data_IF_124227316695
#
_entry.id   IF_124227316695
#
_cell.length_a   1.000
_cell.length_b   1.000
_cell.length_c   1.000
_cell.angle_alpha   90.00
_cell.angle_beta   90.00
_cell.angle_gamma   90.00
#
_symmetry.space_group_name_H-M   'P 1'
#
loop_
_entity.id
_entity.type
_entity.pdbx_description
1 polymer ?
#
# COMPACT_ATOMS: atom_id res chain seq x y z
N UNK A 1 -19.35 -0.59 15.70
CA UNK A 1 -19.11 0.71 15.27
C UNK A 1 -17.90 1.09 14.60
N UNK A 2 -16.79 -0.14 14.69
CA UNK A 2 -15.94 0.43 13.42
C UNK A 2 -15.32 -0.26 12.20
N UNK A 3 -16.57 -1.38 12.10
CA UNK A 3 -16.70 -2.29 10.58
C UNK A 3 -17.48 -1.13 9.89
N UNK A 4 -18.32 -0.61 10.20
CA UNK A 4 -19.43 0.19 9.93
C UNK A 4 -18.77 1.36 8.99
N UNK A 5 -17.50 1.86 9.91
CA UNK A 5 -17.25 3.63 9.28
C UNK A 5 -16.01 2.86 8.41
N UNK A 6 -15.77 1.75 8.26
CA UNK A 6 -14.85 1.36 7.43
C UNK A 6 -15.28 1.10 6.18
N UNK A 7 -16.26 0.49 5.86
CA UNK A 7 -17.33 -0.07 5.13
C UNK A 7 -17.53 1.47 4.20
N UNK A 8 -18.24 2.49 5.20
CA UNK A 8 -18.72 3.55 4.36
C UNK A 8 -17.49 4.72 4.27
N UNK A 9 -16.00 4.53 4.88
CA UNK A 9 -14.95 5.23 4.04
C UNK A 9 -14.72 4.10 2.78
N UNK A 10 -14.90 2.90 2.22
CA UNK A 10 -14.76 1.99 1.07
C UNK A 10 -16.05 2.52 0.11
N UNK A 11 -16.98 3.02 0.65
CA UNK A 11 -17.82 3.77 -0.44
C UNK A 11 -17.65 4.38 -0.82
N UNK A 12 -17.76 5.82 0.10
CA UNK A 12 -17.02 6.75 -0.11
C UNK A 12 -15.69 7.15 -1.40
N UNK A 13 -14.94 5.61 -0.92
CA UNK A 13 -13.82 6.15 -2.26
C UNK A 13 -13.76 5.39 -3.29
N UNK A 14 -14.72 4.15 -3.71
CA UNK A 14 -15.24 3.96 -4.56
C UNK A 14 -15.81 4.66 -5.64
N UNK A 15 -16.83 5.35 -5.09
CA UNK A 15 -17.44 6.21 -5.91
C UNK A 15 -16.57 7.49 -6.22
N UNK A 16 -16.04 8.07 -5.37
CA UNK A 16 -14.55 9.01 -5.64
C UNK A 16 -13.47 8.81 -7.07
N UNK A 17 -13.38 7.47 -7.01
CA UNK A 17 -12.74 6.88 -8.31
C UNK A 17 -12.87 7.74 -9.38
N UNK A 18 -14.43 7.40 -9.78
CA UNK A 18 -15.10 7.87 -11.22
C UNK A 18 -14.82 9.39 -11.48
N UNK A 19 -15.10 9.94 -10.38
CA UNK A 19 -15.46 11.30 -10.24
C UNK A 19 -13.91 11.76 -10.37
N UNK A 20 -12.68 11.40 -9.78
CA UNK A 20 -11.25 11.36 -9.76
C UNK A 20 -10.84 11.89 -11.44
N UNK A 21 -11.34 11.00 -12.45
CA UNK A 21 -10.73 10.42 -13.51
C UNK A 21 -11.00 12.27 -14.44
N UNK A 22 -12.31 12.99 -13.76
CA UNK A 22 -12.46 14.03 -14.37
C UNK A 22 -11.81 15.18 -13.79
N UNK A 23 -12.24 15.76 -12.15
CA UNK A 23 -12.34 16.71 -10.98
C UNK A 23 -11.00 16.58 -11.15
N UNK A 24 -10.11 15.38 -10.69
CA UNK A 24 -8.72 15.07 -9.92
C UNK A 24 -9.06 15.01 -8.71
N UNK A 25 -8.52 14.49 -7.53
CA UNK A 25 -8.36 14.78 -5.93
C UNK A 25 -8.36 15.93 -5.63
N UNK A 26 -9.43 16.41 -5.00
CA UNK A 26 -9.98 17.45 -4.81
C UNK A 26 -11.02 17.13 -3.54
N UNK A 27 -11.26 18.49 -2.58
CA UNK A 27 -12.50 18.22 -1.39
C UNK A 27 -13.52 18.18 -2.20
N UNK A 28 -14.16 18.66 -3.95
CA UNK A 28 -15.27 18.44 -4.09
C UNK A 28 -16.19 17.88 -4.41
N UNK A 29 -14.65 16.46 -4.67
CA UNK A 29 -14.38 15.26 -5.10
C UNK A 29 -14.98 14.46 -3.98
N UNK A 30 -14.66 14.94 -3.06
CA UNK A 30 -14.59 14.13 -1.36
C UNK A 30 -16.26 14.37 -1.31
N UNK A 31 -16.64 14.88 -1.29
CA UNK A 31 -17.92 15.70 -1.03
C UNK A 31 -18.82 15.31 -1.77
N UNK A 32 -18.98 15.20 -3.21
CA UNK A 32 -19.94 14.80 -4.07
C UNK A 32 -20.13 12.71 -3.91
N UNK A 33 -18.89 12.58 -3.80
CA UNK A 33 -18.89 10.64 -3.30
C UNK A 33 -19.82 10.52 -2.55
N UNK A 34 -19.38 11.14 -1.37
CA UNK A 34 -20.42 11.44 0.18
C UNK A 34 -21.64 11.58 0.08
N UNK A 35 -22.20 12.45 -1.21
CA UNK A 35 -23.12 12.27 -1.45
C UNK A 35 -23.93 11.99 -2.23
N UNK A 36 -23.59 11.14 -3.06
CA UNK A 36 -23.74 9.71 -3.83
C UNK A 36 -24.26 8.80 -2.80
N UNK A 37 -23.52 8.69 -2.16
CA UNK A 37 -23.97 7.27 -0.89
C UNK A 37 -24.47 7.90 0.04
N UNK A 38 -25.36 8.95 -0.16
CA UNK A 38 -26.23 9.61 0.59
C UNK A 38 -25.52 9.47 2.44
N UNK A 39 -23.97 10.01 2.33
CA UNK A 39 -23.49 10.57 3.53
C UNK A 39 -23.25 11.86 3.89
N UNK A 40 -23.74 12.37 5.27
CA UNK A 40 -23.27 13.53 5.42
C UNK A 40 -22.11 14.26 5.12
N UNK A 41 -21.52 15.60 4.67
CA UNK A 41 -20.35 16.20 4.89
C UNK A 41 -19.75 16.11 6.18
N UNK A 42 -20.27 16.66 7.03
CA UNK A 42 -19.87 16.18 8.64
C UNK A 42 -19.29 14.81 8.36
N UNK A 43 -19.94 13.98 8.14
CA UNK A 43 -19.23 12.56 8.94
C UNK A 43 -18.15 12.24 7.73
N UNK A 44 -18.45 13.02 6.11
CA UNK A 44 -17.05 12.42 5.27
C UNK A 44 -16.22 13.53 6.14
N UNK A 45 -15.89 14.36 6.37
CA UNK A 45 -15.12 15.27 7.10
C UNK A 45 -14.48 14.67 8.33
N UNK A 46 -15.70 13.52 9.17
CA UNK A 46 -14.58 12.79 10.07
C UNK A 46 -14.02 12.06 9.46
N UNK A 47 -14.30 11.13 8.92
CA UNK A 47 -13.84 10.16 8.24
C UNK A 47 -12.01 10.16 7.51
N UNK A 48 -12.55 11.91 6.56
CA UNK A 48 -11.05 12.34 6.04
C UNK A 48 -11.24 13.69 6.82
N UNK A 49 -10.41 13.61 7.25
CA UNK A 49 -10.51 15.14 8.20
C UNK A 49 -9.61 16.53 7.25
N UNK A 50 -8.19 15.83 6.57
CA UNK A 50 -7.84 16.82 5.93
C UNK A 50 -7.99 16.23 4.52
N UNK A 51 -9.60 15.98 4.01
CA UNK A 51 -9.83 16.16 2.76
C UNK A 51 -9.33 15.42 1.70
N UNK A 52 -9.27 16.09 0.73
CA UNK A 52 -8.55 15.33 -0.89
C UNK A 52 -7.50 14.58 -0.61
N UNK A 53 -6.25 15.04 0.75
CA UNK A 53 -4.78 14.33 0.61
C UNK A 53 -5.55 12.63 1.33
N UNK A 54 -6.44 12.97 2.57
CA UNK A 54 -6.93 11.22 3.09
C UNK A 54 -7.64 10.33 2.54
N UNK A 55 -8.37 11.32 1.32
CA UNK A 55 -8.93 10.41 0.27
C UNK A 55 -7.19 9.63 -0.58
N UNK A 56 -6.50 10.25 -0.98
CA UNK A 56 -5.70 9.77 -1.69
C UNK A 56 -4.45 9.42 -1.37
N UNK A 57 -4.90 9.38 0.63
CA UNK A 57 -3.96 8.02 1.44
C UNK A 57 -4.38 6.85 0.74
N UNK A 58 -5.83 6.86 1.60
CA UNK A 58 -6.60 5.49 1.27
C UNK A 58 -6.63 4.92 0.02
N UNK A 59 -6.64 5.37 -0.99
CA UNK A 59 -6.71 4.66 -2.30
C UNK A 59 -5.71 3.94 -2.30
N UNK A 60 -4.27 4.65 -1.80
CA UNK A 60 -3.04 4.36 -1.87
C UNK A 60 -2.67 2.92 -0.85
N UNK A 61 -2.95 2.98 0.18
CA UNK A 61 -3.52 2.43 1.46
C UNK A 61 -4.15 1.03 1.04
N UNK A 62 -5.53 1.06 -0.20
CA UNK A 62 -6.11 0.16 -0.70
C UNK A 62 -5.32 -0.78 -1.39
N UNK A 63 -5.51 0.06 -2.40
CA UNK A 63 -4.00 -0.64 -3.34
C UNK A 63 -3.48 -1.74 -3.05
N UNK A 64 -2.81 -0.84 -2.14
CA UNK A 64 -1.67 -1.83 -1.27
C UNK A 64 -2.15 -3.10 -0.58
N UNK A 65 -3.10 -3.29 0.12
CA UNK A 65 -4.39 -3.76 0.78
C UNK A 65 -3.73 -5.20 -0.50
N UNK A 66 -4.59 -4.49 -1.92
CA UNK A 66 -5.03 -5.53 -2.97
C UNK A 66 -3.53 -6.35 -3.51
N UNK A 67 -2.70 -5.51 -3.36
CA UNK A 67 -1.11 -6.10 -3.81
C UNK A 67 -0.88 -7.27 -2.75
N UNK A 68 -0.54 -6.48 -1.87
CA UNK A 68 -0.87 -7.97 -0.49
C UNK A 68 -1.26 -8.98 -0.65
N UNK A 69 -2.75 -9.07 -0.88
CA UNK A 69 -3.56 -10.01 -0.87
C UNK A 69 -3.37 -10.70 -2.25
N UNK A 70 -2.79 -10.41 -3.37
CA UNK A 70 -2.69 -11.19 -4.67
C UNK A 70 -1.00 -11.79 -4.46
N UNK A 71 -0.05 -10.97 -4.08
CA UNK A 71 0.94 -12.01 -3.84
C UNK A 71 1.17 -12.34 -2.97
N UNK A 72 0.72 -12.42 -1.61
CA UNK A 72 0.69 -13.35 -0.54
C UNK A 72 0.33 -15.37 -1.30
N UNK A 73 -0.32 -15.00 -2.51
CA UNK A 73 -0.88 -16.14 -3.41
C UNK A 73 -0.36 -17.15 -4.29
N UNK A 74 0.67 -15.98 -4.62
CA UNK A 74 2.06 -16.39 -5.79
C UNK A 74 2.48 -17.53 -4.65
N UNK A 75 3.14 -18.46 -5.33
CA UNK A 75 3.83 -19.67 -4.32
C UNK A 75 4.92 -18.89 -4.97
N UNK A 76 5.61 -18.31 -3.93
CA UNK A 76 7.46 -18.02 -4.32
C UNK A 76 8.19 -18.71 -3.87
N UNK A 77 8.55 -19.54 -2.65
CA UNK A 77 9.13 -20.47 -2.28
C UNK A 77 10.06 -20.20 -3.23
N UNK A 78 10.32 -21.18 -4.27
CA UNK A 78 11.75 -21.41 -5.17
C UNK A 78 11.99 -20.41 -5.75
N UNK A 79 11.65 -19.30 -5.69
CA UNK A 79 11.96 -17.66 -6.71
C UNK A 79 13.43 -17.31 -6.38
N UNK A 80 13.87 -17.37 -7.02
CA UNK A 80 15.01 -16.19 -6.76
C UNK A 80 14.96 -14.72 -5.99
N UNK A 81 15.29 -14.57 -5.52
CA UNK A 81 15.18 -12.69 -4.93
C UNK A 81 14.50 -11.73 -5.75
N UNK A 82 15.71 -11.96 -7.12
CA UNK A 82 15.73 -11.47 -8.38
C UNK A 82 14.42 -11.15 -8.49
N UNK A 83 13.94 -12.30 -9.21
CA UNK A 83 12.62 -12.93 -9.75
C UNK A 83 11.29 -12.64 -8.53
N UNK A 84 11.13 -13.01 -7.31
CA UNK A 84 10.69 -12.22 -6.38
C UNK A 84 10.48 -10.62 -6.65
N UNK A 85 11.02 -9.96 -7.20
CA UNK A 85 11.58 -8.39 -6.79
C UNK A 85 10.38 -8.48 -8.21
N UNK A 86 11.04 -8.93 -9.08
CA UNK A 86 10.50 -8.52 -10.80
C UNK A 86 8.66 -8.69 -10.46
N UNK A 87 8.41 -10.13 -10.30
CA UNK A 87 7.49 -10.37 -9.66
C UNK A 87 6.56 -9.13 -8.86
N UNK A 88 7.00 -8.96 -7.89
CA UNK A 88 6.13 -7.81 -7.48
C UNK A 88 5.74 -6.48 -7.77
N UNK A 89 7.02 -6.10 -8.70
CA UNK A 89 7.03 -5.45 -9.68
C UNK A 89 5.65 -5.44 -10.72
N UNK A 90 6.13 -6.74 -11.45
CA UNK A 90 4.77 -6.78 -12.48
C UNK A 90 3.38 -6.93 -11.65
N UNK A 91 3.13 -7.19 -10.81
CA UNK A 91 2.26 -7.07 -9.83
C UNK A 91 1.35 -5.99 -9.46
N UNK A 92 2.12 -5.08 -8.83
CA UNK A 92 2.12 -3.43 -8.40
C UNK A 92 1.63 -2.27 -9.99
N UNK A 93 2.27 -3.33 -10.79
CA UNK A 93 1.74 -2.09 -11.87
C UNK A 93 0.57 -2.93 -12.89
N UNK A 94 -0.03 -4.04 -12.53
CA UNK A 94 -1.15 -4.95 -12.87
C UNK A 94 -1.98 -3.68 -11.78
N UNK A 95 -2.06 -3.58 -10.88
CA UNK A 95 -2.87 -3.09 -9.67
C UNK A 95 -3.14 -1.28 -10.65
N UNK A 96 -2.16 -0.58 -10.96
CA UNK A 96 -2.12 0.96 -11.31
C UNK A 96 -2.22 0.96 -12.69
N UNK A 97 -2.10 -0.05 -13.35
CA UNK A 97 -2.78 0.02 -15.05
C UNK A 97 -4.95 0.34 -14.70
N UNK A 98 -5.02 -0.19 -13.86
CA UNK A 98 -6.85 -0.49 -13.78
C UNK A 98 -6.76 0.82 -13.41
N UNK A 99 -6.49 1.69 -12.48
CA UNK A 99 -6.61 3.21 -11.91
C UNK A 99 -5.23 4.22 -12.44
N UNK A 100 -5.52 3.67 -13.89
CA UNK A 100 -4.16 4.47 -14.18
C UNK A 100 -4.18 6.25 -13.91
N UNK A 101 -5.37 6.51 -14.48
CA UNK A 101 -5.98 8.22 -14.17
C UNK A 101 -5.92 8.68 -12.93
N UNK A 102 -6.62 7.92 -12.30
CA UNK A 102 -6.39 8.20 -10.40
C UNK A 102 -5.11 8.07 -9.92
N UNK A 103 -4.04 7.43 -10.14
CA UNK A 103 -2.65 7.21 -9.59
C UNK A 103 -1.73 8.08 -10.80
N UNK A 104 -2.49 8.47 -11.74
CA UNK A 104 -1.30 9.91 -12.64
C UNK A 104 -1.99 10.86 -11.39
N UNK A 105 -3.06 11.51 -11.35
CA UNK A 105 -3.22 12.51 -10.71
C UNK A 105 -3.22 12.46 -9.03
N UNK A 106 -2.93 11.49 -8.35
CA UNK A 106 -2.24 11.34 -7.50
C UNK A 106 -0.99 11.98 -7.16
N UNK A 107 -0.02 11.25 -8.23
CA UNK A 107 1.26 11.50 -7.99
C UNK A 107 1.55 12.96 -7.95
N UNK A 108 0.50 13.88 -9.29
CA UNK A 108 0.62 15.23 -9.28
C UNK A 108 0.35 16.17 -8.35
N UNK A 109 -1.09 15.33 -7.60
CA UNK A 109 -1.04 16.17 -5.86
C UNK A 109 -0.02 16.33 -4.69
N UNK A 110 0.45 14.92 -5.30
CA UNK A 110 1.85 14.60 -4.34
C UNK A 110 2.92 15.86 -4.59
N UNK A 111 3.38 16.27 -6.39
CA UNK A 111 4.40 16.60 -6.57
C UNK A 111 3.89 18.63 -6.39
N UNK A 112 2.90 19.21 -5.31
CA UNK A 112 2.85 20.09 -4.71
C UNK A 112 3.53 20.03 -3.55
N UNK A 113 4.35 21.57 -3.46
CA UNK A 113 5.31 21.95 -2.37
C UNK A 113 4.55 21.52 -1.00
N UNK A 114 3.34 21.93 -0.74
CA UNK A 114 2.70 21.49 0.69
C UNK A 114 2.05 20.11 0.86
N UNK A 115 2.33 19.28 -0.37
CA UNK A 115 2.41 17.82 -0.44
C UNK A 115 3.37 17.25 -0.46
N UNK A 116 4.46 17.29 -0.59
CA UNK A 116 5.76 16.62 -1.08
C UNK A 116 6.26 15.43 0.03
N UNK A 117 6.14 15.88 1.35
CA UNK A 117 6.22 15.19 2.65
C UNK A 117 5.40 14.21 2.32
N UNK A 118 4.05 14.54 2.87
CA UNK A 118 3.18 13.46 2.48
C UNK A 118 3.43 12.73 1.41
N UNK A 119 3.88 12.46 0.03
CA UNK A 119 4.11 12.39 -0.82
C UNK A 119 5.65 10.72 -0.86
N UNK A 120 6.83 12.01 -0.10
CA UNK A 120 7.61 10.86 0.76
C UNK A 120 7.33 9.90 1.46
N UNK A 121 6.43 10.12 2.39
CA UNK A 121 5.78 9.34 3.76
C UNK A 121 5.09 8.03 2.74
N UNK A 122 4.23 8.22 1.97
CA UNK A 122 3.40 7.15 1.06
C UNK A 122 4.95 6.43 0.39
N UNK A 123 5.63 7.10 -0.44
CA UNK A 123 6.60 6.03 -0.72
C UNK A 123 7.43 5.36 -0.17
N UNK A 124 8.23 5.72 1.05
CA UNK A 124 8.68 5.57 2.39
C UNK A 124 7.88 4.00 2.91
N UNK A 125 6.41 4.35 2.97
CA UNK A 125 5.25 3.56 3.57
C UNK A 125 4.72 2.23 2.60
N UNK A 126 5.45 2.17 1.55
CA UNK A 126 5.81 0.87 1.30
C UNK A 126 6.34 -0.02 2.24
N UNK A 127 6.23 0.13 3.06
CA UNK A 127 7.24 -0.99 3.92
C UNK A 127 6.42 -2.73 4.05
N UNK A 128 4.91 -2.59 3.32
CA UNK A 128 4.32 -3.61 2.93
C UNK A 128 4.94 -4.44 1.81
N UNK A 129 5.64 -3.93 0.58
CA UNK A 129 6.79 -4.47 -0.03
C UNK A 129 7.56 -5.20 0.75
N UNK A 130 8.53 -4.05 1.27
CA UNK A 130 9.96 -4.95 2.27
C UNK A 130 9.41 -5.97 3.19
N UNK A 131 7.43 -5.88 3.67
CA UNK A 131 7.52 -6.58 5.01
C UNK A 131 7.17 -8.19 4.15
N UNK A 132 6.39 -7.95 2.60
CA UNK A 132 5.87 -9.20 2.07
C UNK A 132 7.27 -9.76 1.99
N UNK A 133 8.44 -9.22 1.77
CA UNK A 133 9.56 -9.88 1.14
C UNK A 133 10.75 -10.28 2.51
N UNK A 134 10.42 -9.67 3.50
CA UNK A 134 11.11 -9.88 4.92
C UNK A 134 9.91 -11.04 5.28
N UNK A 135 8.80 -11.12 5.17
CA UNK A 135 8.18 -12.18 5.73
C UNK A 135 8.84 -13.45 4.47
N UNK A 136 8.59 -13.78 3.54
CA UNK A 136 9.16 -14.73 2.54
C UNK A 136 10.60 -14.97 2.93
N UNK A 137 11.66 -14.17 3.41
CA UNK A 137 12.91 -14.01 3.88
C UNK A 137 12.68 -14.93 5.51
N UNK A 138 12.27 -14.68 6.03
CA UNK A 138 11.95 -14.80 7.76
C UNK A 138 11.35 -16.32 7.60
N UNK A 139 10.22 -16.45 6.64
CA UNK A 139 9.71 -17.95 6.41
C UNK A 139 10.92 -18.98 6.15
N UNK A 140 11.52 -18.71 4.72
CA UNK A 140 12.85 -19.57 4.66
C UNK A 140 13.79 -19.95 5.76
N UNK A 141 13.77 -18.59 6.55
CA UNK A 141 14.95 -19.21 7.31
C UNK A 141 14.34 -20.04 8.75
N UNK A 142 13.50 -20.34 8.86
CA UNK A 142 12.88 -20.84 9.60
C UNK A 142 12.85 -22.32 9.29
N UNK A 143 12.45 -22.07 7.95
CA UNK A 143 12.18 -23.97 7.41
C UNK A 143 13.85 -24.43 7.49
N UNK A 144 14.37 -23.10 6.86
CA UNK A 144 15.88 -23.61 7.05
C UNK A 144 16.76 -24.03 8.03
N UNK A 145 16.54 -23.41 9.06
CA UNK A 145 16.40 -23.52 10.97
C UNK A 145 15.63 -25.16 11.10
N UNK A 146 14.44 -25.22 10.92
CA UNK A 146 13.86 -26.56 11.04
C UNK A 146 14.45 -28.09 10.22
N UNK A 147 15.05 -27.46 8.97
CA UNK A 147 15.23 -28.88 8.16
C UNK A 147 16.71 -29.03 8.48
N UNK A 148 17.68 -28.19 8.72
CA UNK A 148 19.06 -28.46 8.71
C UNK A 148 19.49 -28.22 10.65
N UNK A 149 20.12 -29.18 11.38
CA UNK A 149 20.63 -29.28 12.49
C UNK A 149 22.20 -28.15 12.03
N UNK A 150 21.32 -26.68 12.82
CA UNK A 150 22.96 -25.44 12.04
C UNK A 150 23.54 -25.98 13.71
N UNK A 151 24.92 -26.12 13.71
CA UNK A 151 25.47 -25.67 15.09
C UNK A 151 25.54 -24.27 15.26
N UNK A 152 25.09 -24.07 16.83
CA UNK A 152 24.69 -22.78 17.21
C UNK A 152 26.01 -21.48 16.68
N UNK A 153 26.95 -21.69 16.74
CA UNK A 153 28.25 -20.79 16.40
C UNK A 153 28.48 -19.62 15.19
N UNK A 154 27.12 -20.31 14.18
CA UNK A 154 27.39 -19.89 12.88
C UNK A 154 26.42 -18.62 12.77
N UNK A 155 25.28 -18.94 13.63
CA UNK A 155 23.67 -18.50 13.05
C UNK A 155 24.13 -16.90 13.56
N UNK A 156 24.32 -16.29 14.40
CA UNK A 156 24.68 -14.91 14.98
C UNK A 156 25.67 -14.20 13.69
N UNK A 157 25.97 -14.51 13.14
CA UNK A 157 27.19 -13.38 12.14
C UNK A 157 25.82 -13.50 11.07
N UNK A 158 24.99 -13.85 10.36
CA UNK A 158 23.56 -13.76 9.77
C UNK A 158 22.87 -12.89 10.09
N UNK A 159 22.10 -12.76 11.27
CA UNK A 159 21.19 -11.92 12.60
C UNK A 159 21.83 -10.56 12.40
N UNK A 160 23.22 -10.31 12.32
CA UNK A 160 23.69 -8.93 12.49
C UNK A 160 23.78 -8.53 11.09
N UNK A 161 24.45 -8.90 10.05
CA UNK A 161 23.94 -8.37 8.73
C UNK A 161 23.30 -8.17 7.96
N UNK A 162 21.63 -8.39 8.53
CA UNK A 162 20.52 -7.84 8.26
C UNK A 162 20.00 -6.97 8.45
N UNK A 163 20.32 -6.21 9.72
CA UNK A 163 20.14 -5.39 10.44
C UNK A 163 20.98 -4.15 10.14
N UNK A 164 22.34 -4.13 9.64
CA UNK A 164 22.99 -2.62 9.63
C UNK A 164 23.58 -2.77 8.24
N UNK A 165 23.05 -3.42 7.15
CA UNK A 165 23.09 -3.31 5.55
C UNK A 165 23.00 -1.67 5.23
N UNK A 166 23.41 -0.42 5.77
CA UNK A 166 23.48 0.58 5.02
C UNK A 166 25.15 0.94 5.37
N UNK A 167 25.85 0.94 4.48
CA UNK A 167 27.43 1.60 3.99
C UNK A 167 27.50 1.65 2.57
#
# INVERSE_FOLDING_TARGET
MSIDLENLKEKIFKSSIDIVIFDGWSDKTLFEAASINKISLADAKKMFPRGAIDLVKYYHEFEDKIFLAQFRKVDSIDLSHSKKIELALIKRFEIIVKNKEAFRRSMALFALPFYQIEGINLVFSTRHINTAMAETSFIRAKDFYSSNHCPAHNCVKYFTYSQYGFH
#
